data_IF_509271986872
#
_entry.id   IF_509271986872
#
_cell.length_a   1.000
_cell.length_b   1.000
_cell.length_c   1.000
_cell.angle_alpha   90.00
_cell.angle_beta   90.00
_cell.angle_gamma   90.00
#
_symmetry.space_group_name_H-M   'P 1'
#
loop_
_entity.id
_entity.type
_entity.pdbx_description
1 polymer ?
#
# COMPACT_ATOMS: atom_id res chain seq x y z
N UNK A 1 -0.57 13.37 16.45
CA UNK A 1 0.19 12.80 15.48
C UNK A 1 -0.62 11.73 14.69
N UNK A 2 -0.57 11.87 13.30
CA UNK A 2 -1.79 10.77 12.58
C UNK A 2 -0.61 9.64 12.44
N UNK A 3 -1.24 8.85 12.70
CA UNK A 3 -0.26 7.21 12.14
C UNK A 3 -1.44 6.36 11.75
N UNK A 4 -0.67 5.87 10.44
CA UNK A 4 -1.69 4.89 9.21
C UNK A 4 -0.45 3.12 9.72
N UNK A 5 -1.59 2.58 9.43
CA UNK A 5 -0.66 1.13 8.90
C UNK A 5 -0.64 0.15 7.53
N UNK A 6 0.17 -0.56 7.23
CA UNK A 6 0.07 -0.79 6.13
C UNK A 6 0.21 -2.37 5.69
N UNK A 7 -0.03 -3.04 4.81
CA UNK A 7 0.36 -4.37 5.05
C UNK A 7 0.57 -4.57 3.45
N UNK A 8 2.35 -4.88 3.75
CA UNK A 8 3.20 -5.48 2.55
C UNK A 8 3.09 -6.79 2.11
N UNK A 9 1.89 -7.59 1.36
CA UNK A 9 2.37 -8.86 0.64
C UNK A 9 3.61 -9.02 0.20
N UNK A 10 4.24 -10.38 0.35
CA UNK A 10 5.20 -10.59 -0.57
C UNK A 10 4.82 -12.34 -0.36
N UNK A 11 5.65 -12.59 -1.98
CA UNK A 11 5.98 -13.83 -2.30
C UNK A 11 7.09 -14.49 -2.78
N UNK A 12 7.11 -15.57 -2.84
CA UNK A 12 8.69 -16.05 -3.76
C UNK A 12 8.17 -16.87 -5.21
N UNK A 13 8.94 -16.36 -5.71
CA UNK A 13 8.89 -16.79 -7.10
C UNK A 13 9.90 -17.50 -7.55
N UNK A 14 9.51 -18.55 -8.17
CA UNK A 14 10.77 -19.45 -8.58
C UNK A 14 11.88 -18.99 -9.51
N UNK A 15 11.41 -17.62 -9.58
CA UNK A 15 12.64 -17.12 -10.73
C UNK A 15 13.48 -16.42 -9.66
N UNK A 16 14.90 -15.88 -10.40
CA UNK A 16 16.07 -15.73 -9.79
C UNK A 16 16.17 -14.41 -9.14
N UNK A 17 14.69 -13.66 -9.91
CA UNK A 17 14.95 -12.10 -9.74
C UNK A 17 14.14 -12.34 -7.80
N UNK A 18 14.35 -12.73 -7.17
CA UNK A 18 13.89 -12.79 -5.96
C UNK A 18 12.52 -12.62 -5.01
N UNK A 19 12.05 -11.97 -4.18
CA UNK A 19 10.73 -11.72 -4.05
C UNK A 19 10.02 -11.10 -5.06
N UNK A 20 8.58 -11.17 -5.02
CA UNK A 20 7.52 -9.71 -5.40
C UNK A 20 6.97 -9.46 -3.82
N UNK A 21 6.48 -8.04 -4.41
CA UNK A 21 5.64 -7.56 -3.40
C UNK A 21 4.14 -7.25 -3.87
N UNK A 22 3.42 -6.85 -3.39
CA UNK A 22 1.85 -6.52 -3.75
C UNK A 22 2.06 -4.78 -3.37
N UNK A 23 1.44 -4.11 -4.36
CA UNK A 23 1.53 -2.84 -4.50
C UNK A 23 0.49 -2.16 -5.05
N UNK A 24 -0.37 -1.31 -4.67
CA UNK A 24 -1.71 -0.54 -5.28
C UNK A 24 -0.91 1.09 -5.96
N UNK A 25 -1.30 1.29 -6.93
CA UNK A 25 -1.53 2.32 -8.04
C UNK A 25 -2.24 3.56 -6.85
N UNK A 26 -2.05 4.67 -6.62
CA UNK A 26 -2.68 5.50 -6.26
C UNK A 26 -3.95 6.03 -7.26
N UNK A 27 -4.78 6.43 -7.03
CA UNK A 27 -5.85 7.11 -8.05
C UNK A 27 -5.93 8.31 -7.69
N UNK A 28 -6.29 8.88 -9.09
CA UNK A 28 -6.70 10.01 -9.24
C UNK A 28 -6.55 10.95 -9.89
N UNK A 29 -6.33 12.23 -10.30
CA UNK A 29 -5.68 12.48 -11.72
C UNK A 29 -4.62 13.29 -10.77
N UNK A 30 -4.20 13.50 -9.52
CA UNK A 30 -2.66 14.10 -8.55
C UNK A 30 -2.08 13.33 -9.01
N UNK A 31 -1.92 11.81 -8.90
CA UNK A 31 -0.96 10.64 -9.10
C UNK A 31 -0.77 10.50 -10.31
N UNK A 32 -1.33 10.34 -11.22
CA UNK A 32 -1.62 10.00 -12.60
C UNK A 32 -0.60 9.95 -13.52
N UNK A 33 0.22 10.90 -13.10
CA UNK A 33 1.63 11.61 -14.18
C UNK A 33 3.17 11.41 -13.25
N UNK A 34 2.57 10.63 -12.16
CA UNK A 34 3.62 11.14 -10.89
C UNK A 34 4.57 9.65 -11.12
N UNK A 35 6.15 9.77 -10.75
CA UNK A 35 6.56 8.45 -11.43
C UNK A 35 6.26 7.77 -10.50
N UNK A 36 6.63 8.19 -9.23
CA UNK A 36 6.18 7.17 -7.14
C UNK A 36 5.12 7.17 -7.30
N UNK A 37 4.07 6.65 -7.79
CA UNK A 37 2.45 7.06 -7.46
C UNK A 37 2.19 5.07 -6.54
N UNK A 38 2.83 4.46 -6.62
CA UNK A 38 2.51 3.00 -6.32
C UNK A 38 2.58 3.29 -4.79
N UNK A 39 2.19 2.36 -3.83
CA UNK A 39 2.35 2.46 -2.46
C UNK A 39 1.88 1.39 -1.88
N UNK A 40 2.38 0.90 -0.66
CA UNK A 40 1.73 -0.35 0.32
C UNK A 40 0.15 0.17 0.45
N UNK A 41 -0.54 -0.55 0.50
CA UNK A 41 -2.44 -0.60 0.75
C UNK A 41 -2.05 -0.44 2.42
N UNK A 42 -2.02 0.88 2.71
CA UNK A 42 -2.53 1.43 4.01
C UNK A 42 -3.70 2.57 3.83
N UNK A 43 -3.93 2.77 5.78
CA UNK A 43 -4.79 3.65 5.79
C UNK A 43 -4.51 4.30 7.31
N UNK A 44 -5.46 5.77 7.85
CA UNK A 44 -5.05 5.50 9.14
C UNK A 44 -5.61 4.88 10.10
N UNK A 45 -5.21 5.01 11.48
CA UNK A 45 -5.70 4.17 12.33
C UNK A 45 -6.92 4.39 12.76
N UNK A 46 -7.86 3.72 12.90
CA UNK A 46 -8.99 4.51 14.41
C UNK A 46 -8.52 4.47 15.69
N UNK A 47 -9.13 5.63 16.34
CA UNK A 47 -9.05 5.83 17.63
C UNK A 47 -9.04 4.37 18.81
N UNK A 48 -7.94 3.97 19.28
CA UNK A 48 -7.49 2.64 20.25
C UNK A 48 -7.51 1.42 19.09
N UNK A 49 -7.50 1.82 17.78
CA UNK A 49 -7.05 0.37 17.13
C UNK A 49 -5.92 0.09 16.97
N UNK A 50 -5.49 -1.37 17.32
CA UNK A 50 -4.31 -2.23 16.70
C UNK A 50 -3.83 -1.94 15.53
N UNK A 51 -2.53 -1.56 15.38
CA UNK A 51 -2.16 -0.95 14.08
C UNK A 51 -2.25 -2.81 12.97
N UNK A 52 -1.81 -3.89 13.56
CA UNK A 52 -2.42 -4.95 12.37
C UNK A 52 -3.63 -4.47 11.81
N UNK A 53 -4.45 -4.70 12.84
CA UNK A 53 -6.09 -4.49 12.94
C UNK A 53 -6.17 -3.76 11.87
N UNK A 54 -5.89 -2.45 11.85
CA UNK A 54 -6.12 -1.42 11.06
C UNK A 54 -5.11 -1.51 9.32
N UNK A 55 -4.02 -2.34 9.41
CA UNK A 55 -3.62 -2.87 8.05
C UNK A 55 -4.18 -3.47 7.82
N UNK A 56 -4.94 -4.65 7.98
CA UNK A 56 -5.79 -5.93 7.26
C UNK A 56 -7.20 -5.27 7.11
N UNK A 57 -7.64 -4.30 8.03
CA UNK A 57 -8.86 -3.23 7.48
C UNK A 57 -8.84 -2.53 6.54
N UNK A 58 -7.65 -2.07 6.56
CA UNK A 58 -7.34 -0.93 5.47
C UNK A 58 -6.92 -1.84 4.04
N UNK A 59 -6.20 -2.60 3.66
CA UNK A 59 -6.06 -3.77 2.56
C UNK A 59 -7.58 -3.95 2.05
N UNK A 60 -8.38 -4.41 3.37
CA UNK A 60 -9.48 -4.85 2.37
C UNK A 60 -10.27 -3.68 2.10
N UNK A 61 -10.09 -2.55 2.20
CA UNK A 61 -10.94 -1.24 1.84
C UNK A 61 -10.22 -1.02 0.74
N UNK A 62 -8.79 -0.82 0.57
CA UNK A 62 -8.57 -0.03 -0.67
C UNK A 62 -8.30 -1.60 -1.66
N UNK A 63 -8.36 -2.87 -1.31
CA UNK A 63 -7.57 -3.85 -2.53
C UNK A 63 -9.41 -4.29 -2.92
N UNK A 64 -10.27 -4.51 -1.51
CA UNK A 64 -11.63 -4.77 -2.36
C UNK A 64 -11.63 -6.73 -1.92
N UNK A 65 -10.72 -6.98 -1.11
CA UNK A 65 -10.87 -8.34 -0.73
C UNK A 65 -10.48 -8.38 0.40
N UNK A 66 -10.68 -9.11 1.66
CA UNK A 66 -9.70 -9.50 2.78
C UNK A 66 -8.39 -9.95 2.13
N UNK A 67 -7.19 -9.77 3.38
CA UNK A 67 -5.92 -9.98 3.26
C UNK A 67 -5.42 -11.37 3.34
N UNK A 68 -5.04 -12.49 2.83
CA UNK A 68 -5.33 -14.06 3.18
C UNK A 68 -3.97 -14.18 4.36
N UNK A 69 -4.24 -15.23 5.16
CA UNK A 69 -3.58 -15.94 6.33
C UNK A 69 -1.94 -16.01 5.92
N UNK A 70 -1.12 -15.14 6.34
CA UNK A 70 -0.24 -15.81 6.33
C UNK A 70 1.00 -15.38 7.46
N UNK A 71 2.26 -15.76 7.60
CA UNK A 71 3.38 -15.60 8.70
C UNK A 71 3.56 -14.17 8.56
N UNK A 72 3.38 -13.33 9.19
CA UNK A 72 3.48 -11.69 9.47
C UNK A 72 4.15 -11.55 10.75
N UNK A 73 4.98 -10.36 9.79
CA UNK A 73 6.14 -9.62 10.48
C UNK A 73 6.02 -8.30 10.60
N UNK A 74 5.90 -7.49 11.84
CA UNK A 74 6.58 -6.33 12.03
C UNK A 74 7.72 -5.60 11.53
N UNK A 75 7.97 -4.57 10.37
CA UNK A 75 8.41 -4.16 9.96
C UNK A 75 8.67 -2.52 10.66
N UNK A 76 8.12 -2.36 11.43
CA UNK A 76 8.12 -1.15 11.93
C UNK A 76 8.00 0.18 11.70
N UNK A 77 8.06 1.28 11.83
CA UNK A 77 7.35 2.58 11.55
C UNK A 77 8.26 3.18 10.60
N UNK A 78 8.28 3.31 9.61
CA UNK A 78 8.49 4.36 8.01
C UNK A 78 7.83 6.18 8.30
N UNK A 79 8.53 6.93 8.04
CA UNK A 79 7.93 8.19 7.59
C UNK A 79 8.10 8.70 6.02
N UNK A 80 6.71 8.96 6.15
CA UNK A 80 6.50 9.53 4.34
C UNK A 80 7.16 11.38 4.44
N UNK A 81 7.74 12.07 3.44
CA UNK A 81 8.41 13.13 3.08
C UNK A 81 7.01 14.19 4.13
N UNK A 82 5.88 14.21 3.97
CA UNK A 82 4.71 14.75 4.43
C UNK A 82 4.64 14.58 6.15
N UNK A 83 5.67 13.83 6.63
CA UNK A 83 5.69 13.49 8.17
C UNK A 83 4.77 12.54 9.03
N UNK A 84 3.86 12.03 7.56
CA UNK A 84 3.31 11.11 8.17
C UNK A 84 3.69 9.70 8.12
N UNK A 85 3.64 9.17 9.16
CA UNK A 85 4.13 7.33 9.84
C UNK A 85 2.91 6.56 9.53
N UNK A 86 3.46 5.68 8.85
CA UNK A 86 2.70 4.52 8.20
C UNK A 86 3.66 3.12 9.02
N UNK A 87 2.99 2.20 9.95
CA UNK A 87 3.52 1.13 10.60
C UNK A 87 3.55 0.29 9.83
N UNK A 88 4.48 -0.21 9.16
CA UNK A 88 4.31 -1.57 8.49
C UNK A 88 4.45 -3.29 8.65
N UNK A 89 3.58 -4.11 7.90
CA UNK A 89 3.47 -5.20 8.60
C UNK A 89 3.98 -6.28 7.18
N UNK A 90 5.09 -6.99 7.56
CA UNK A 90 5.12 -7.99 5.87
C UNK A 90 4.43 -9.10 6.55
N UNK A 91 3.80 -9.68 5.22
CA UNK A 91 2.81 -11.15 5.20
C UNK A 91 3.23 -11.51 4.01
N UNK A 92 3.36 -13.35 4.07
CA UNK A 92 3.60 -14.01 2.85
C UNK A 92 2.52 -14.76 2.53
N UNK A 93 2.10 -14.35 1.05
CA UNK A 93 1.27 -14.68 0.49
C UNK A 93 1.30 -15.15 -0.84
N UNK A 94 1.65 -16.61 -0.74
CA UNK A 94 2.24 -17.02 -2.22
C UNK A 94 1.13 -17.48 -2.82
N UNK A 95 -0.07 -17.71 -2.52
CA UNK A 95 -1.15 -17.90 -3.88
C UNK A 95 -1.92 -16.69 -4.03
N UNK A 96 -1.51 -15.58 -3.55
CA UNK A 96 -2.71 -14.42 -3.27
C UNK A 96 -2.37 -14.18 -5.09
N UNK A 97 -4.00 -14.01 -5.41
CA UNK A 97 -4.32 -13.25 -6.70
C UNK A 97 -5.40 -12.62 -6.62
N UNK A 98 -5.75 -11.30 -7.29
CA UNK A 98 -6.87 -10.29 -7.40
C UNK A 98 -6.80 -9.84 -8.71
N UNK A 99 -8.10 -10.16 -9.29
CA UNK A 99 -8.39 -10.19 -10.65
C UNK A 99 -8.66 -8.07 -11.01
N UNK A 100 -8.81 -7.61 -9.90
CA UNK A 100 -9.20 -6.00 -9.97
C UNK A 100 -9.39 -5.54 -8.54
N UNK A 101 -8.73 -4.51 -8.33
CA UNK A 101 -8.62 -3.77 -7.05
C UNK A 101 -10.01 -3.06 -7.37
N UNK A 102 -10.79 -2.74 -5.75
CA UNK A 102 -11.91 -2.25 -5.88
C UNK A 102 -11.59 -1.36 -4.31
N UNK A 103 -11.20 0.11 -4.38
CA UNK A 103 -11.35 0.34 -3.11
C UNK A 103 -12.17 1.29 -2.61
N UNK A 104 -12.21 1.86 -1.69
CA UNK A 104 -13.56 3.03 -1.70
C UNK A 104 -12.49 4.56 -2.29
N UNK A 105 -13.86 4.75 -2.21
CA UNK A 105 -13.88 6.58 -3.12
C UNK A 105 -13.10 7.53 -2.09
N UNK A 106 -12.37 8.31 -3.05
CA UNK A 106 -12.83 10.42 -2.05
C UNK A 106 -13.25 11.07 -2.96
N UNK A 107 -13.51 11.77 -2.17
CA UNK A 107 -14.24 12.88 -2.71
C UNK A 107 -13.36 14.58 -3.60
N UNK A 108 -13.09 14.59 -4.33
CA UNK A 108 -12.14 15.78 -5.06
C UNK A 108 -12.92 16.86 -5.73
N UNK A 109 -12.42 17.94 -5.16
CA UNK A 109 -12.69 19.22 -6.18
C UNK A 109 -12.31 19.69 -7.19
N UNK A 110 -13.20 19.57 -7.94
CA UNK A 110 -12.35 19.62 -9.59
C UNK A 110 -13.08 20.39 -10.90
N UNK A 111 -12.88 22.14 -11.20
CA UNK A 111 -10.99 22.38 -10.38
C UNK A 111 -11.14 23.07 -9.09
N UNK A 112 -10.24 22.96 -8.57
CA UNK A 112 -9.86 23.15 -6.87
C UNK A 112 -10.55 24.84 -6.49
N UNK A 113 -11.59 24.57 -6.27
CA UNK A 113 -12.29 25.70 -5.64
C UNK A 113 -13.50 26.08 -6.12
N UNK A 114 -13.77 25.18 -7.24
CA UNK A 114 -14.99 25.24 -8.39
C UNK A 114 -16.15 25.02 -7.93
N UNK A 115 -16.59 24.34 -5.96
CA UNK A 115 -17.88 23.81 -6.22
C UNK A 115 -18.05 22.24 -6.39
N UNK A 116 -17.73 22.21 -7.55
CA UNK A 116 -17.86 20.48 -8.20
C UNK A 116 -16.90 19.24 -7.86
N UNK A 117 -17.46 18.49 -7.33
CA UNK A 117 -17.08 17.30 -7.05
C UNK A 117 -17.35 16.33 -7.58
N UNK A 118 -16.38 15.60 -7.40
CA UNK A 118 -16.25 14.24 -8.12
C UNK A 118 -15.47 12.85 -7.17
N UNK A 119 -15.97 11.83 -7.49
CA UNK A 119 -15.71 10.41 -6.65
C UNK A 119 -14.30 10.58 -7.12
N UNK A 120 -13.51 9.54 -7.04
CA UNK A 120 -13.03 9.01 -7.45
C UNK A 120 -12.01 7.45 -6.34
N UNK A 121 -11.74 6.71 -6.79
CA UNK A 121 -10.85 5.31 -6.17
C UNK A 121 -9.52 6.18 -5.46
N UNK A 122 -9.70 5.65 -4.36
CA UNK A 122 -8.49 5.67 -3.78
C UNK A 122 -7.28 5.39 -4.28
N UNK A 123 -7.36 4.17 -4.62
CA UNK A 123 -6.44 3.05 -5.60
C UNK A 123 -7.05 2.98 -6.98
N UNK A 124 -6.56 2.79 -8.00
CA UNK A 124 -6.87 2.29 -8.67
C UNK A 124 -6.89 0.86 -9.75
N UNK A 125 -5.38 0.65 -9.44
CA UNK A 125 -4.63 -0.85 -10.05
C UNK A 125 -4.02 -1.49 -8.36
N UNK A 126 -3.02 -2.93 -8.83
CA UNK A 126 -2.96 -3.80 -7.72
C UNK A 126 -1.95 -4.52 -8.52
N UNK A 127 -1.00 -4.88 -7.75
CA UNK A 127 -0.44 -5.26 -8.95
C UNK A 127 1.19 -6.14 -8.39
N UNK A 128 2.01 -7.23 -8.42
CA UNK A 128 2.91 -7.97 -7.68
C UNK A 128 4.06 -7.36 -8.51
N UNK A 129 5.24 -6.96 -8.14
CA UNK A 129 5.80 -6.50 -8.82
C UNK A 129 7.69 -7.15 -8.07
N UNK A 130 8.49 -7.16 -8.87
CA UNK A 130 9.59 -7.52 -8.32
C UNK A 130 10.40 -6.14 -7.46
N UNK A 131 11.42 -6.82 -6.41
CA UNK A 131 11.83 -5.86 -5.63
C UNK A 131 12.55 -4.43 -6.06
N UNK A 132 13.42 -4.75 -7.35
CA UNK A 132 14.23 -3.48 -8.35
C UNK A 132 13.23 -2.81 -8.79
N UNK A 133 12.30 -3.36 -9.54
CA UNK A 133 11.07 -2.80 -10.13
C UNK A 133 9.93 -1.51 -8.53
N UNK A 134 9.61 -2.36 -7.56
CA UNK A 134 9.01 -1.62 -6.60
C UNK A 134 9.90 -0.72 -5.88
N UNK A 135 11.06 -0.85 -5.77
CA UNK A 135 12.50 0.23 -4.93
C UNK A 135 11.91 1.71 -5.96
N UNK A 136 11.61 1.30 -7.27
CA UNK A 136 11.18 2.45 -8.25
C UNK A 136 10.54 3.42 -8.33
N UNK A 137 9.30 2.20 -7.78
CA UNK A 137 7.57 2.55 -8.13
C UNK A 137 7.23 3.42 -6.62
N UNK A 138 7.52 2.82 -5.66
CA UNK A 138 6.85 2.94 -4.19
C UNK A 138 7.51 4.71 -3.89
N UNK A 139 5.91 5.12 -3.38
CA UNK A 139 6.26 6.80 -2.99
C UNK A 139 7.36 6.60 -1.96
N UNK A 140 8.48 7.48 -2.14
CA UNK A 140 9.79 7.39 -1.54
C UNK A 140 9.94 6.86 0.02
N UNK A 141 9.14 7.67 0.96
CA UNK A 141 9.07 7.10 1.92
C UNK A 141 8.62 6.12 2.24
N UNK A 142 8.41 4.73 1.59
CA UNK A 142 8.39 3.60 1.75
C UNK A 142 9.62 2.47 1.55
N UNK A 143 10.15 2.84 0.66
CA UNK A 143 11.49 2.22 0.41
C UNK A 143 12.24 1.56 1.83
N UNK A 144 12.01 2.33 2.41
CA UNK A 144 13.06 1.73 3.71
C UNK A 144 12.32 0.59 4.36
N UNK A 145 10.77 0.21 4.18
CA UNK A 145 10.09 -0.77 4.49
C UNK A 145 10.21 -2.12 3.51
N UNK A 146 10.65 -1.79 2.08
CA UNK A 146 11.14 -2.87 1.00
C UNK A 146 12.74 -3.01 1.64
N UNK A 147 13.20 -2.37 1.80
CA UNK A 147 14.78 -2.88 2.39
C UNK A 147 14.95 -3.27 4.10
N UNK A 148 13.79 -3.34 4.63
CA UNK A 148 13.59 -4.14 5.72
C UNK A 148 13.21 -5.68 5.88
N UNK A 149 12.37 -5.72 4.82
CA UNK A 149 12.22 -6.88 4.06
C UNK A 149 12.77 -7.67 3.72
N UNK A 150 13.43 -7.29 2.58
CA UNK A 150 14.84 -7.60 2.19
C UNK A 150 15.71 -7.80 2.63
N UNK A 151 15.73 -7.75 3.56
CA UNK A 151 16.67 -7.91 5.45
C UNK A 151 16.89 -9.12 5.98
N UNK A 152 15.33 -9.39 6.22
CA UNK A 152 14.69 -10.92 6.56
C UNK A 152 14.59 -11.79 5.94
N UNK A 153 14.75 -11.28 4.72
CA UNK A 153 13.78 -12.78 3.81
C UNK A 153 14.95 -13.60 3.36
#
# INVERSE_FOLDING_TARGET
MVTSAGLLLHRRTSDRHGPEVFLVHMGGPFWRRRPRAWSIPKGLLDSGEDPLAAALREFAEEVGVPAPDGPTVDLGEVRQASGKRVRVFARRADGFVVDAVRSNTVRLELPRGSGRFVEVPEVDEGRWVGADEARALLVAGQVVALDRLLAID
#
